data_IF_245198338822
#
_entry.id   IF_245198338822
#
_cell.length_a   1.000
_cell.length_b   1.000
_cell.length_c   1.000
_cell.angle_alpha   90.00
_cell.angle_beta   90.00
_cell.angle_gamma   90.00
#
_symmetry.space_group_name_H-M   'P 1'
#
loop_
_entity.id
_entity.type
_entity.pdbx_description
1 polymer ?
#
# COMPACT_ATOMS: atom_id res chain seq x y z
N UNK A 1 -29.81 21.31 6.70
CA UNK A 1 -28.32 21.53 7.29
C UNK A 1 -27.47 20.80 6.10
N UNK A 2 -26.46 22.12 5.50
CA UNK A 2 -25.27 22.22 4.96
C UNK A 2 -24.31 20.84 4.98
N UNK A 3 -24.16 20.29 4.07
CA UNK A 3 -23.16 19.27 3.93
C UNK A 3 -21.43 20.19 3.89
N UNK A 4 -21.06 20.31 4.64
CA UNK A 4 -19.63 20.65 5.28
C UNK A 4 -18.97 20.20 4.03
N UNK A 5 -17.96 20.65 3.24
CA UNK A 5 -17.65 20.11 1.95
C UNK A 5 -16.54 20.01 2.76
N UNK A 6 -16.21 18.55 3.11
CA UNK A 6 -15.10 17.32 3.83
C UNK A 6 -13.83 17.40 2.88
N UNK A 7 -13.01 18.47 3.32
CA UNK A 7 -11.68 18.79 2.32
C UNK A 7 -11.27 17.19 2.45
N UNK A 8 -10.66 16.49 1.03
CA UNK A 8 -10.28 15.37 0.98
C UNK A 8 -8.79 15.32 1.89
N UNK A 9 -7.94 16.07 1.29
CA UNK A 9 -6.64 16.67 1.81
C UNK A 9 -6.81 16.22 3.44
N UNK A 10 -7.72 16.56 3.92
CA UNK A 10 -7.53 16.65 5.63
C UNK A 10 -7.65 15.19 5.61
N UNK A 11 -8.51 14.61 5.60
CA UNK A 11 -8.73 12.89 5.84
C UNK A 11 -7.44 12.30 5.53
N UNK A 12 -6.69 12.79 4.45
CA UNK A 12 -5.55 12.13 3.64
C UNK A 12 -4.50 12.54 4.85
N UNK A 13 -4.14 13.49 5.27
CA UNK A 13 -2.98 13.75 6.16
C UNK A 13 -3.13 12.75 7.66
N UNK A 14 -4.30 12.09 8.02
CA UNK A 14 -4.68 11.87 9.32
C UNK A 14 -4.16 10.42 8.78
N UNK A 15 -3.61 10.05 7.48
CA UNK A 15 -3.53 8.23 7.57
C UNK A 15 -2.26 7.99 8.18
N UNK A 16 -1.83 7.40 8.87
CA UNK A 16 -0.49 6.87 9.20
C UNK A 16 0.70 6.28 8.24
N UNK A 17 0.86 7.27 7.46
CA UNK A 17 1.85 6.41 5.76
C UNK A 17 2.93 6.25 6.18
N UNK A 18 3.73 6.39 7.16
CA UNK A 18 5.14 5.49 7.35
C UNK A 18 4.40 4.44 7.88
N UNK A 19 3.38 3.96 8.85
CA UNK A 19 3.09 2.45 9.30
C UNK A 19 2.95 1.80 7.47
N UNK A 20 1.97 2.22 6.96
CA UNK A 20 1.65 1.66 5.49
C UNK A 20 2.86 1.08 4.86
N UNK A 21 3.75 2.11 4.63
CA UNK A 21 5.06 2.50 3.87
C UNK A 21 6.09 0.79 4.29
N UNK A 22 6.32 0.78 5.84
CA UNK A 22 6.91 0.08 6.20
C UNK A 22 6.16 -1.61 6.42
N UNK A 23 4.82 -1.86 6.10
CA UNK A 23 3.67 -3.19 5.98
C UNK A 23 4.27 -3.35 4.35
N UNK A 24 4.44 -2.58 3.36
CA UNK A 24 4.42 -2.60 2.22
C UNK A 24 5.89 -3.14 1.69
N UNK A 25 6.56 -2.46 2.28
CA UNK A 25 8.30 -2.76 2.20
C UNK A 25 8.69 -3.85 3.36
N UNK A 26 8.04 -4.61 4.48
CA UNK A 26 7.96 -6.17 4.15
C UNK A 26 8.24 -7.10 3.46
N UNK A 27 6.53 -6.81 3.04
CA UNK A 27 6.00 -7.57 1.91
C UNK A 27 6.66 -7.43 0.50
N UNK A 28 7.23 -6.57 0.06
CA UNK A 28 7.96 -6.74 -1.02
C UNK A 28 9.51 -7.40 -0.55
N UNK A 29 10.28 -7.09 0.26
CA UNK A 29 11.14 -7.94 0.84
C UNK A 29 10.58 -9.49 0.68
N UNK A 30 9.46 -9.99 1.15
CA UNK A 30 9.53 -11.52 1.47
C UNK A 30 9.01 -11.84 -0.07
N UNK A 31 8.51 -11.00 -1.15
CA UNK A 31 8.29 -11.58 -2.60
C UNK A 31 9.86 -11.32 -3.08
N UNK A 32 10.80 -10.61 -2.78
CA UNK A 32 12.23 -10.29 -3.37
C UNK A 32 13.09 -11.98 -2.68
N UNK A 33 12.91 -12.00 -1.78
CA UNK A 33 13.23 -13.24 -0.78
C UNK A 33 13.27 -14.62 -1.50
N UNK A 34 11.53 -14.53 -1.80
CA UNK A 34 10.72 -15.92 -2.67
C UNK A 34 11.66 -15.63 -4.04
N UNK A 35 11.71 -15.16 -4.29
CA UNK A 35 11.93 -14.97 -5.75
C UNK A 35 13.51 -14.91 -5.86
N UNK A 36 14.43 -14.87 -5.04
CA UNK A 36 15.89 -15.54 -4.63
C UNK A 36 15.85 -16.93 -4.32
N UNK A 37 14.84 -17.53 -4.00
CA UNK A 37 14.46 -19.14 -4.08
C UNK A 37 13.80 -19.93 -4.68
N UNK A 38 13.52 -19.48 -5.68
CA UNK A 38 12.93 -19.75 -7.61
C UNK A 38 11.63 -20.15 -6.64
N UNK A 39 10.93 -19.58 -5.75
CA UNK A 39 9.59 -20.24 -5.16
C UNK A 39 8.59 -19.05 -5.96
N UNK A 40 8.65 -19.41 -7.19
CA UNK A 40 7.47 -18.93 -7.94
C UNK A 40 6.29 -18.81 -8.04
N UNK A 41 5.67 -19.75 -6.74
CA UNK A 41 3.94 -19.66 -6.67
C UNK A 41 4.00 -19.04 -5.27
N UNK A 42 5.15 -19.36 -4.43
CA UNK A 42 5.10 -17.91 -3.27
C UNK A 42 5.17 -16.89 -3.64
N UNK A 43 5.69 -16.38 -4.89
CA UNK A 43 5.70 -15.42 -5.30
C UNK A 43 4.78 -14.50 -5.58
N UNK A 44 3.60 -15.35 -6.26
CA UNK A 44 2.56 -14.61 -7.50
C UNK A 44 1.66 -14.93 -5.63
N UNK A 45 1.56 -15.57 -5.33
CA UNK A 45 0.78 -15.55 -4.02
C UNK A 45 0.95 -14.17 -3.26
N UNK A 46 2.68 -13.90 -3.15
CA UNK A 46 2.62 -12.72 -2.11
C UNK A 46 2.11 -11.70 -2.92
N UNK A 47 2.58 -11.42 -4.36
CA UNK A 47 2.32 -9.97 -5.16
C UNK A 47 0.55 -10.15 -5.02
N UNK A 48 -0.12 -11.41 -5.15
CA UNK A 48 -1.58 -11.09 -5.50
C UNK A 48 -2.01 -10.53 -3.96
N UNK A 49 -1.13 -10.53 -2.67
CA UNK A 49 -1.80 -10.63 -1.87
C UNK A 49 -1.35 -8.64 -1.25
N UNK A 50 -0.19 -8.61 -1.97
CA UNK A 50 0.30 -7.32 -2.15
C UNK A 50 -1.06 -6.18 -2.93
N UNK A 51 -1.57 -6.66 -3.84
CA UNK A 51 -2.52 -5.66 -4.88
C UNK A 51 -3.64 -5.85 -3.68
N UNK A 52 -3.86 -6.87 -3.20
CA UNK A 52 -5.32 -6.44 -2.31
C UNK A 52 -5.56 -5.80 -1.19
N UNK A 53 -3.91 -5.49 -0.87
CA UNK A 53 -4.02 -4.83 0.53
C UNK A 53 -4.07 -3.47 0.71
N UNK A 54 -4.91 -2.87 1.39
CA UNK A 54 -6.05 -1.24 1.17
C UNK A 54 -4.00 -0.55 1.56
N UNK A 55 -2.92 -0.86 1.90
CA UNK A 55 -2.27 -0.22 2.21
C UNK A 55 -1.42 0.18 0.80
N UNK A 56 -1.26 -1.08 0.27
CA UNK A 56 -0.54 -0.56 -1.18
C UNK A 56 -1.50 -0.17 -2.11
N UNK A 57 -2.93 0.14 -2.10
CA UNK A 57 -3.82 1.08 -2.86
C UNK A 57 -3.81 2.28 -2.62
N UNK A 58 -3.36 2.92 -1.14
CA UNK A 58 -3.46 4.23 -0.45
C UNK A 58 -1.87 4.52 -1.26
N UNK A 59 -1.14 4.22 -1.00
CA UNK A 59 0.71 4.34 -1.59
C UNK A 59 0.73 4.43 -2.90
N UNK A 60 -0.16 3.74 -3.70
CA UNK A 60 -0.34 4.07 -5.05
C UNK A 60 -1.31 5.08 -5.27
N UNK A 61 -2.19 5.53 -4.80
CA UNK A 61 -2.57 6.84 -4.24
C UNK A 61 -1.68 7.89 -4.37
N UNK A 62 -1.30 8.33 -3.34
CA UNK A 62 0.07 9.03 -3.10
C UNK A 62 1.02 8.62 -3.83
N UNK A 63 1.00 8.03 -4.92
CA UNK A 63 2.27 8.77 -6.29
C UNK A 63 1.25 9.35 -7.11
N UNK A 64 0.28 8.84 -7.32
CA UNK A 64 -0.67 9.71 -8.55
C UNK A 64 -0.80 10.69 -8.48
N UNK A 65 -1.32 11.72 -7.10
CA UNK A 65 -1.90 12.55 -6.27
C UNK A 65 -0.75 13.24 -5.50
N UNK A 66 -0.34 14.65 -5.92
CA UNK A 66 -0.14 15.05 -4.51
C UNK A 66 -0.55 15.44 -3.69
N UNK A 67 -0.54 14.61 -2.74
CA UNK A 67 -1.39 14.95 -1.48
C UNK A 67 -0.20 15.70 -0.13
#
# INVERSE_FOLDING_TARGET
MSKARVNPMMEWNTIPWCQLERRVFKLQKRIFKASQRGDVKAVHRLQKTLMRSWSARCLAVRQVIPI
#
